data_IF_977158884092
#
_entry.id   IF_977158884092
#
_cell.length_a   1.000
_cell.length_b   1.000
_cell.length_c   1.000
_cell.angle_alpha   90.00
_cell.angle_beta   90.00
_cell.angle_gamma   90.00
#
_symmetry.space_group_name_H-M   'P 1'
#
loop_
_entity.id
_entity.type
_entity.pdbx_description
1 polymer ?
#
# COMPACT_ATOMS: atom_id res chain seq x y z
N UNK A 1 -26.39 -14.50 51.44
CA UNK A 1 -24.80 -14.92 51.15
C UNK A 1 -24.30 -14.49 49.93
N UNK A 2 -23.59 -13.98 49.84
CA UNK A 2 -22.93 -12.66 48.92
C UNK A 2 -21.80 -14.04 48.41
N UNK A 3 -22.23 -14.16 46.68
CA UNK A 3 -21.30 -15.02 45.89
C UNK A 3 -19.92 -14.43 45.93
N UNK A 4 -18.83 -15.05 46.54
CA UNK A 4 -17.63 -14.42 46.34
C UNK A 4 -17.19 -14.56 45.05
N UNK A 5 -16.30 -13.03 44.63
CA UNK A 5 -15.75 -12.89 42.90
C UNK A 5 -14.74 -13.88 43.47
N UNK A 6 -14.25 -14.56 42.63
CA UNK A 6 -12.91 -15.12 42.22
C UNK A 6 -12.66 -14.51 41.50
N UNK A 7 -11.08 -13.82 41.84
CA UNK A 7 -10.37 -13.11 40.73
C UNK A 7 -9.44 -14.46 40.32
N UNK A 8 -9.92 -14.33 38.54
CA UNK A 8 -8.88 -15.24 37.61
C UNK A 8 -8.11 -14.20 36.99
N UNK A 9 -6.56 -15.31 37.09
CA UNK A 9 -5.48 -14.54 36.24
C UNK A 9 -5.59 -15.03 34.96
N UNK A 10 -5.59 -14.11 33.92
CA UNK A 10 -5.54 -15.30 32.20
C UNK A 10 -4.30 -14.86 31.77
N UNK A 11 -3.54 -15.77 30.75
CA UNK A 11 -2.86 -15.26 29.85
C UNK A 11 -3.61 -14.21 28.61
N UNK A 12 -3.25 -13.66 28.33
CA UNK A 12 -3.91 -12.72 27.04
C UNK A 12 -2.59 -11.43 26.39
N UNK A 13 -2.55 -11.97 24.99
CA UNK A 13 -1.94 -11.03 24.42
C UNK A 13 -1.97 -9.44 24.93
N UNK A 14 -1.14 -8.17 25.41
CA UNK A 14 -1.85 -7.32 25.81
C UNK A 14 -1.06 -6.23 24.33
N UNK A 15 -2.01 -5.41 23.80
CA UNK A 15 -1.70 -4.66 22.78
C UNK A 15 -1.15 -3.29 23.70
N UNK A 16 0.17 -3.06 23.51
CA UNK A 16 0.70 -1.43 23.91
C UNK A 16 0.37 -0.60 23.01
N UNK A 17 0.49 -0.93 21.60
CA UNK A 17 0.18 0.38 20.90
C UNK A 17 -0.77 -0.15 19.40
N UNK A 18 -1.47 0.54 18.80
CA UNK A 18 -2.52 0.14 17.95
C UNK A 18 -2.75 1.52 16.60
N UNK A 19 -2.14 1.32 15.08
CA UNK A 19 -2.59 2.29 14.75
C UNK A 19 -2.93 1.53 13.17
N UNK A 20 -3.38 2.56 12.44
CA UNK A 20 -4.07 2.16 11.01
C UNK A 20 -3.40 3.26 9.91
N UNK A 21 -3.17 2.82 8.87
CA UNK A 21 -2.51 3.78 7.93
C UNK A 21 -3.16 3.17 6.46
N UNK A 22 -3.26 3.83 6.08
CA UNK A 22 -3.51 4.47 4.24
C UNK A 22 -2.44 4.92 3.33
N UNK A 23 -2.53 3.01 2.84
CA UNK A 23 -0.91 3.20 2.26
C UNK A 23 -1.23 3.33 0.25
N UNK A 24 -0.43 4.28 -0.04
CA UNK A 24 -0.67 4.39 -1.49
C UNK A 24 0.64 3.98 -2.65
N UNK A 25 0.64 2.85 -3.63
CA UNK A 25 1.72 2.87 -4.36
C UNK A 25 1.36 3.32 -5.81
N UNK A 26 1.77 4.01 -6.83
CA UNK A 26 1.40 4.34 -7.85
C UNK A 26 2.33 3.32 -9.00
N UNK A 27 1.69 3.08 -10.00
CA UNK A 27 2.39 2.40 -10.96
C UNK A 27 1.89 2.61 -12.47
N UNK A 28 3.42 2.81 -13.33
CA UNK A 28 2.62 3.34 -14.29
C UNK A 28 3.77 2.52 -15.73
N UNK A 29 2.90 2.09 -16.81
CA UNK A 29 3.17 0.99 -18.07
C UNK A 29 2.86 1.36 -19.32
N UNK A 30 4.41 2.15 -19.67
CA UNK A 30 3.83 2.75 -21.03
C UNK A 30 4.36 2.25 -22.29
N UNK A 31 3.94 2.22 -23.44
CA UNK A 31 4.32 1.64 -24.43
C UNK A 31 4.46 -0.12 -24.76
N UNK A 32 4.94 -0.03 -26.11
CA UNK A 32 5.12 -1.67 -26.22
C UNK A 32 5.68 -2.33 -24.87
N UNK A 33 6.34 -1.64 -24.19
CA UNK A 33 7.45 -2.32 -23.20
C UNK A 33 6.26 -2.37 -22.01
N UNK A 34 5.35 -1.66 -21.85
CA UNK A 34 4.51 -2.02 -20.21
C UNK A 34 3.42 -2.58 -20.62
N UNK A 35 3.24 -2.44 -22.22
CA UNK A 35 2.66 -4.08 -22.69
C UNK A 35 3.02 -5.13 -22.59
N UNK A 36 4.27 -5.43 -22.60
CA UNK A 36 4.70 -6.49 -22.91
C UNK A 36 4.92 -7.52 -21.40
N UNK A 37 5.31 -6.29 -20.14
CA UNK A 37 5.41 -6.61 -18.90
C UNK A 37 3.96 -6.85 -18.12
N UNK A 38 2.66 -5.98 -18.65
CA UNK A 38 1.34 -6.54 -18.45
C UNK A 38 0.86 -8.17 -18.32
N UNK A 39 1.69 -7.96 -20.10
CA UNK A 39 1.06 -9.40 -20.90
C UNK A 39 -0.25 -10.15 -20.96
N UNK A 40 -1.08 -9.14 -21.20
CA UNK A 40 -3.09 -9.68 -20.98
C UNK A 40 -3.05 -10.53 -21.93
N UNK A 41 -3.83 -11.23 -21.26
CA UNK A 41 -4.61 -12.68 -22.01
C UNK A 41 -6.16 -12.65 -21.62
N UNK A 42 -6.71 -13.53 -22.25
CA UNK A 42 -8.07 -13.50 -22.18
C UNK A 42 -8.56 -14.65 -21.16
N UNK A 43 -8.84 -13.95 -20.03
CA UNK A 43 -9.40 -14.57 -18.91
C UNK A 43 -8.31 -15.17 -18.05
N UNK A 44 -8.66 -16.22 -16.93
CA UNK A 44 -7.78 -17.02 -15.96
C UNK A 44 -7.44 -18.14 -16.53
N UNK A 45 -6.43 -18.38 -17.39
CA UNK A 45 -5.92 -19.66 -17.63
C UNK A 45 -6.97 -20.73 -18.32
N UNK A 46 -7.04 -19.69 -19.34
CA UNK A 46 -7.73 -21.03 -20.56
C UNK A 46 -6.91 -20.79 -21.77
N UNK A 47 -5.51 -20.12 -22.25
CA UNK A 47 -5.21 -20.06 -23.70
C UNK A 47 -3.81 -20.95 -22.68
N UNK A 48 -3.42 -22.14 -23.29
CA UNK A 48 -2.21 -23.00 -23.46
C UNK A 48 -1.05 -22.15 -24.44
N UNK A 49 -1.50 -20.97 -25.24
CA UNK A 49 -1.08 -20.29 -25.85
C UNK A 49 0.07 -19.52 -25.17
N UNK A 50 0.79 -19.65 -24.13
CA UNK A 50 1.68 -18.87 -23.52
C UNK A 50 2.69 -18.24 -24.43
N UNK A 51 2.86 -18.25 -25.88
CA UNK A 51 3.40 -17.85 -27.04
C UNK A 51 2.75 -16.07 -27.55
N UNK A 52 2.08 -15.50 -26.69
CA UNK A 52 1.84 -14.16 -27.46
C UNK A 52 2.02 -13.32 -26.99
N UNK A 53 3.06 -13.06 -27.65
CA UNK A 53 4.20 -12.06 -26.83
C UNK A 53 3.91 -11.17 -27.77
N UNK A 54 3.81 -9.63 -27.49
CA UNK A 54 4.09 -8.88 -26.27
C UNK A 54 2.70 -9.30 -25.35
N UNK A 55 1.86 -9.75 -25.85
CA UNK A 55 0.47 -9.51 -24.81
C UNK A 55 -1.07 -9.04 -25.95
N UNK A 56 -1.91 -9.45 -25.40
CA UNK A 56 -3.05 -8.61 -26.16
C UNK A 56 -3.35 -7.18 -25.74
N UNK A 57 -2.98 -6.69 -26.85
CA UNK A 57 -3.42 -5.21 -26.59
C UNK A 57 -4.93 -4.76 -26.18
N UNK A 58 -4.79 -4.11 -25.84
CA UNK A 58 -6.49 -3.89 -24.85
C UNK A 58 -7.53 -3.18 -26.22
N UNK A 59 -6.50 -1.89 -26.42
CA UNK A 59 -6.79 -1.05 -27.08
C UNK A 59 -7.17 -1.67 -29.06
N UNK A 60 -6.58 -2.31 -29.27
CA UNK A 60 -6.59 -2.93 -30.57
C UNK A 60 -7.85 -4.39 -30.31
N UNK A 61 -7.73 -4.35 -29.05
CA UNK A 61 -9.14 -5.70 -28.75
C UNK A 61 -10.19 -5.59 -28.98
N UNK A 62 -10.68 -4.46 -28.07
CA UNK A 62 -11.77 -3.81 -27.54
C UNK A 62 -12.21 -2.74 -28.43
N UNK A 63 -11.29 -2.10 -29.58
CA UNK A 63 -11.77 -1.07 -30.30
C UNK A 63 -11.74 0.30 -29.96
N UNK A 64 -11.87 1.02 -30.75
CA UNK A 64 -11.85 2.53 -30.17
C UNK A 64 -12.91 3.05 -29.67
N UNK A 65 -14.16 2.85 -30.08
CA UNK A 65 -15.44 3.34 -29.37
C UNK A 65 -15.65 2.42 -27.65
N UNK A 66 -14.73 1.78 -27.58
CA UNK A 66 -14.95 0.81 -26.45
C UNK A 66 -14.74 1.60 -24.93
N UNK A 67 -15.06 2.06 -24.09
CA UNK A 67 -14.81 2.54 -22.97
C UNK A 67 -14.43 0.90 -22.17
N UNK A 68 -12.97 1.59 -21.45
CA UNK A 68 -12.11 0.25 -21.18
C UNK A 68 -12.34 0.49 -19.13
N UNK A 69 -12.83 -0.30 -18.45
CA UNK A 69 -12.89 -0.40 -16.97
C UNK A 69 -11.51 -1.08 -16.37
N UNK A 70 -10.32 -0.31 -15.67
CA UNK A 70 -9.75 -1.28 -14.83
C UNK A 70 -9.76 -1.28 -13.67
N UNK A 71 -9.88 -2.83 -13.21
CA UNK A 71 -9.86 -3.34 -11.68
C UNK A 71 -8.80 -4.04 -11.57
N UNK A 72 -8.32 -4.54 -10.13
CA UNK A 72 -7.28 -5.33 -9.75
C UNK A 72 -7.81 -6.03 -8.56
N UNK A 73 -6.51 -6.89 -8.49
CA UNK A 73 -7.09 -7.83 -7.11
C UNK A 73 -5.85 -8.45 -6.93
N UNK A 74 -5.64 -8.77 -5.35
CA UNK A 74 -3.95 -9.37 -4.79
C UNK A 74 -4.30 -10.46 -5.18
N UNK A 75 -3.06 -11.63 -5.62
CA UNK A 75 -2.57 -12.80 -6.27
C UNK A 75 -1.40 -12.93 -5.06
N UNK A 76 -1.45 -14.17 -5.55
CA UNK A 76 0.01 -14.72 -5.52
C UNK A 76 0.98 -14.79 -6.68
N UNK A 77 2.21 -15.42 -6.73
CA UNK A 77 3.18 -15.09 -7.65
C UNK A 77 2.77 -15.89 -9.16
N UNK A 78 1.41 -16.47 -8.65
CA UNK A 78 1.44 -17.63 -10.19
C UNK A 78 -0.17 -17.17 -10.62
N UNK A 79 -0.79 -15.63 -9.78
CA UNK A 79 -1.86 -14.56 -10.42
C UNK A 79 -3.22 -15.39 -9.92
N UNK A 80 -3.20 -16.42 -8.55
CA UNK A 80 -4.66 -16.78 -8.02
C UNK A 80 -5.00 -16.51 -7.02
N UNK A 81 -5.85 -15.73 -6.93
CA UNK A 81 -6.72 -14.96 -6.42
C UNK A 81 -6.42 -15.29 -4.77
N UNK A 82 -5.72 -14.13 -3.64
CA UNK A 82 -5.58 -14.38 -2.03
C UNK A 82 -6.93 -13.46 -1.77
N UNK A 83 -6.90 -13.59 -0.09
CA UNK A 83 -7.28 -12.47 0.63
C UNK A 83 -6.24 -11.72 1.23
N UNK A 84 -7.03 -10.64 1.36
CA UNK A 84 -6.51 -9.54 1.46
C UNK A 84 -5.46 -9.71 2.87
N UNK A 85 -5.71 -10.52 4.01
CA UNK A 85 -4.96 -11.00 4.91
C UNK A 85 -3.76 -12.20 4.90
N UNK A 86 -3.76 -12.36 3.44
CA UNK A 86 -2.68 -13.38 3.10
C UNK A 86 -1.57 -12.19 2.18
N UNK A 87 -1.60 -11.11 2.62
CA UNK A 87 -0.58 -10.17 1.74
C UNK A 87 0.78 -10.28 3.23
N UNK A 88 2.28 -10.28 2.43
CA UNK A 88 3.04 -10.25 3.52
C UNK A 88 3.23 -8.88 4.01
N UNK A 89 3.18 -8.71 5.44
CA UNK A 89 3.85 -7.55 6.19
C UNK A 89 4.70 -8.55 7.09
N UNK A 90 5.83 -7.24 7.10
CA UNK A 90 6.94 -7.93 7.94
C UNK A 90 7.94 -7.30 8.72
N UNK A 91 8.21 -7.08 9.83
CA UNK A 91 9.50 -5.75 10.35
C UNK A 91 10.68 -5.85 9.77
N UNK A 92 11.49 -4.85 9.45
CA UNK A 92 12.77 -5.40 8.71
C UNK A 92 13.41 -3.98 9.42
N UNK A 93 14.90 -4.42 9.56
CA UNK A 93 15.85 -3.98 10.71
C UNK A 93 15.52 -3.51 11.90
N UNK A 94 16.50 -2.79 12.55
CA UNK A 94 16.34 -3.06 14.03
C UNK A 94 15.74 -1.59 14.03
N UNK A 95 14.60 -1.94 15.28
CA UNK A 95 13.95 -0.41 15.57
C UNK A 95 15.07 0.57 16.51
N UNK A 96 14.56 2.04 16.26
CA UNK A 96 15.70 3.26 16.44
C UNK A 96 14.86 3.68 17.47
N UNK A 97 15.22 4.55 18.38
CA UNK A 97 14.78 5.28 19.45
C UNK A 97 14.62 6.60 18.81
N UNK A 98 13.36 7.01 19.01
CA UNK A 98 12.67 8.37 18.75
C UNK A 98 12.23 9.28 19.72
N UNK A 99 12.73 10.39 20.14
CA UNK A 99 12.26 11.27 21.53
C UNK A 99 11.46 11.87 20.78
N UNK A 100 9.95 12.10 21.19
CA UNK A 100 8.90 13.15 20.43
C UNK A 100 8.36 14.07 21.66
N UNK A 101 8.64 15.29 21.39
CA UNK A 101 8.31 16.54 22.00
C UNK A 101 7.20 16.50 21.95
N UNK A 102 6.23 16.72 21.01
CA UNK A 102 5.16 16.47 21.39
C UNK A 102 3.82 15.66 22.57
N UNK A 103 4.03 14.39 22.79
CA UNK A 103 4.11 13.23 23.64
C UNK A 103 5.07 13.49 24.94
N UNK A 104 6.16 13.72 25.00
CA UNK A 104 7.11 13.78 26.31
C UNK A 104 7.89 12.68 26.40
N UNK A 105 8.22 11.73 25.35
CA UNK A 105 8.34 10.74 25.46
C UNK A 105 9.35 10.00 24.50
N UNK A 106 9.98 8.41 24.48
CA UNK A 106 10.25 8.02 23.40
C UNK A 106 9.96 6.72 22.87
N UNK A 107 9.38 6.85 21.34
CA UNK A 107 8.52 5.83 20.59
C UNK A 107 9.82 5.23 19.83
N UNK A 108 9.46 4.45 18.94
CA UNK A 108 10.30 3.29 18.16
C UNK A 108 9.77 3.85 16.71
N UNK A 109 10.77 3.84 16.10
CA UNK A 109 10.91 3.92 14.65
C UNK A 109 10.98 2.91 14.23
N UNK A 110 9.99 1.85 13.67
CA UNK A 110 9.81 0.66 13.21
C UNK A 110 9.78 0.60 12.00
N UNK A 111 10.39 0.12 11.27
CA UNK A 111 10.39 -0.19 9.26
C UNK A 111 9.38 -1.26 9.01
N UNK A 112 8.01 -1.36 8.25
CA UNK A 112 7.32 -2.28 8.02
C UNK A 112 7.77 -2.91 6.46
N UNK A 113 7.98 -3.92 5.98
CA UNK A 113 8.18 -4.03 4.44
C UNK A 113 7.12 -5.18 4.08
N UNK A 114 6.05 -4.68 3.20
CA UNK A 114 4.84 -5.20 2.55
C UNK A 114 4.73 -5.80 0.82
N UNK A 115 4.94 -6.99 1.40
CA UNK A 115 5.01 -7.39 -0.21
C UNK A 115 4.09 -8.48 -0.83
N UNK A 116 3.37 -8.26 -2.33
CA UNK A 116 2.56 -8.73 -2.91
C UNK A 116 2.28 -8.84 -4.39
N UNK A 117 1.33 -9.81 -4.99
CA UNK A 117 1.44 -9.60 -6.23
C UNK A 117 -0.18 -8.64 -6.53
N UNK A 118 -0.54 -8.79 -7.74
CA UNK A 118 -1.92 -8.03 -7.76
C UNK A 118 -1.91 -8.58 -9.28
N UNK A 119 -2.92 -8.67 -10.01
CA UNK A 119 -3.46 -8.97 -11.18
C UNK A 119 -4.23 -7.61 -11.94
N UNK A 120 -4.13 -7.28 -13.06
CA UNK A 120 -4.91 -6.44 -13.46
C UNK A 120 -6.14 -6.78 -14.44
N UNK A 121 -7.36 -6.41 -14.45
CA UNK A 121 -8.06 -7.13 -15.15
C UNK A 121 -8.80 -5.52 -15.85
N UNK A 122 -8.79 -5.69 -17.69
CA UNK A 122 -9.36 -4.00 -18.62
C UNK A 122 -10.39 -5.21 -19.34
N UNK A 123 -11.95 -4.66 -18.76
CA UNK A 123 -13.05 -5.22 -19.26
C UNK A 123 -13.49 -3.59 -20.51
N UNK A 124 -13.68 -4.22 -21.83
CA UNK A 124 -14.44 -3.42 -23.01
C UNK A 124 -15.94 -3.66 -22.68
N UNK A 125 -16.78 -2.35 -22.70
CA UNK A 125 -17.82 -1.88 -22.25
C UNK A 125 -18.06 -0.96 -23.71
N UNK A 126 -19.03 -1.36 -24.43
CA UNK A 126 -19.69 -0.60 -25.60
C UNK A 126 -20.76 -0.74 -25.35
N UNK A 127 -21.78 0.86 -25.36
CA UNK A 127 -23.34 1.09 -25.18
C UNK A 127 -23.97 -0.66 -24.03
N UNK A 128 -23.49 -0.15 -23.01
CA UNK A 128 -23.38 -0.95 -22.05
C UNK A 128 -23.69 -2.57 -21.67
N UNK A 129 -22.73 -2.94 -22.86
CA UNK A 129 -22.38 -4.40 -23.09
C UNK A 129 -20.91 -4.53 -22.82
N UNK A 130 -21.08 -5.38 -22.26
CA UNK A 130 -19.80 -6.24 -21.76
C UNK A 130 -19.28 -7.02 -22.57
N UNK A 131 -18.16 -6.19 -23.78
CA UNK A 131 -17.33 -7.22 -25.10
C UNK A 131 -16.34 -8.35 -24.92
N UNK A 132 -16.06 -8.18 -23.28
CA UNK A 132 -14.84 -8.93 -22.91
C UNK A 132 -14.05 -8.46 -21.45
N UNK A 133 -13.41 -9.54 -21.36
CA UNK A 133 -12.15 -9.19 -20.22
C UNK A 133 -10.81 -9.66 -20.33
N UNK A 134 -9.92 -8.71 -20.27
CA UNK A 134 -8.43 -9.06 -20.44
C UNK A 134 -7.72 -9.57 -18.82
N UNK A 135 -6.28 -9.62 -18.86
CA UNK A 135 -5.97 -10.23 -17.29
C UNK A 135 -4.88 -10.26 -17.71
N UNK A 136 -4.13 -9.21 -16.92
CA UNK A 136 -2.92 -9.43 -16.69
C UNK A 136 -1.84 -10.47 -16.09
N UNK A 137 -0.64 -10.80 -16.62
CA UNK A 137 0.51 -11.06 -15.39
C UNK A 137 0.57 -10.69 -13.94
N UNK A 138 0.68 -11.65 -13.50
CA UNK A 138 0.94 -11.09 -12.09
C UNK A 138 2.35 -10.01 -11.99
N UNK A 139 1.69 -8.93 -10.99
CA UNK A 139 2.16 -7.53 -11.20
C UNK A 139 2.81 -8.09 -9.29
N UNK A 140 4.25 -7.83 -9.44
CA UNK A 140 5.22 -7.69 -7.69
C UNK A 140 5.19 -6.46 -7.25
N UNK A 141 4.59 -6.27 -6.29
CA UNK A 141 4.64 -5.13 -5.38
C UNK A 141 5.68 -5.08 -4.15
N UNK A 142 6.27 -3.96 -3.51
CA UNK A 142 6.80 -3.84 -2.04
C UNK A 142 6.68 -2.44 -1.71
N UNK A 143 6.21 -2.41 -0.63
CA UNK A 143 6.18 -1.24 0.05
C UNK A 143 7.17 -1.42 1.37
N UNK A 144 7.57 -0.32 1.31
CA UNK A 144 8.57 0.05 3.10
C UNK A 144 8.27 1.44 3.43
N UNK A 145 7.22 1.41 5.01
CA UNK A 145 7.08 1.87 5.75
C UNK A 145 7.76 2.23 6.70
N UNK A 146 7.49 3.32 7.53
CA UNK A 146 8.13 3.90 8.77
C UNK A 146 6.86 4.12 9.52
N UNK A 147 6.80 3.33 11.04
CA UNK A 147 6.24 4.20 11.49
C UNK A 147 6.83 4.40 13.55
N UNK A 148 5.98 5.21 14.01
CA UNK A 148 6.61 5.54 15.43
C UNK A 148 5.70 4.86 16.53
N UNK A 149 5.84 3.73 16.74
CA UNK A 149 5.01 3.09 17.90
C UNK A 149 5.61 3.01 19.29
N UNK A 150 4.73 2.86 20.50
CA UNK A 150 5.40 2.32 21.35
C UNK A 150 5.71 1.05 22.06
N UNK A 151 6.67 0.69 21.06
CA UNK A 151 7.36 -0.65 21.29
C UNK A 151 8.40 -1.19 21.76
N UNK A 152 8.26 -1.31 23.48
CA UNK A 152 9.62 -1.66 24.04
C UNK A 152 9.61 -2.82 24.14
N UNK A 153 10.94 -3.07 24.93
CA UNK A 153 11.54 -4.59 24.41
C UNK A 153 10.50 -5.41 25.09
N UNK A 154 10.78 -6.66 24.70
CA UNK A 154 9.66 -8.35 25.01
C UNK A 154 8.46 -7.91 24.28
N UNK A 155 8.43 -6.60 23.25
CA UNK A 155 7.04 -6.47 22.03
C UNK A 155 7.30 -7.02 20.76
N UNK A 156 6.44 -7.78 20.54
CA UNK A 156 6.12 -8.06 18.81
C UNK A 156 5.67 -7.24 18.23
N UNK A 157 5.91 -7.05 16.87
CA UNK A 157 4.56 -6.62 15.42
C UNK A 157 4.06 -7.45 14.85
N UNK A 158 3.01 -6.94 15.55
CA UNK A 158 1.64 -7.71 14.64
C UNK A 158 0.82 -6.79 13.79
N UNK A 159 1.32 -7.11 12.15
CA UNK A 159 0.95 -5.70 11.04
C UNK A 159 0.13 -6.76 10.15
N UNK A 160 -1.16 -6.64 10.14
CA UNK A 160 -1.58 -7.15 8.19
C UNK A 160 -2.60 -6.19 7.72
N UNK A 161 -2.81 -6.33 6.61
CA UNK A 161 -3.48 -5.59 5.53
C UNK A 161 -4.89 -6.08 5.55
N UNK A 162 -5.76 -5.30 5.54
CA UNK A 162 -7.31 -5.35 5.60
C UNK A 162 -8.27 -4.96 4.74
N UNK A 163 -7.59 -4.33 4.42
CA UNK A 163 -8.37 -3.48 2.91
C UNK A 163 -7.33 -3.38 1.75
N UNK A 164 -7.81 -3.81 0.60
CA UNK A 164 -6.80 -3.30 -1.14
C UNK A 164 -7.93 -2.88 -2.11
N UNK A 165 -7.18 -1.71 -2.39
CA UNK A 165 -8.04 -1.62 -3.67
C UNK A 165 -6.94 -1.01 -4.73
N UNK A 166 -7.89 -0.85 -5.86
CA UNK A 166 -6.85 -0.25 -6.91
C UNK A 166 -7.61 0.50 -8.00
N UNK A 167 -7.25 1.69 -8.46
CA UNK A 167 -7.72 2.60 -9.53
C UNK A 167 -6.86 2.88 -10.38
N UNK A 168 -7.40 2.87 -12.10
CA UNK A 168 -6.37 2.89 -12.34
C UNK A 168 -7.04 3.50 -14.28
N UNK A 169 -6.26 4.26 -15.10
CA UNK A 169 -6.98 4.30 -16.08
C UNK A 169 -5.97 3.84 -17.28
N UNK A 170 -6.67 3.44 -18.36
CA UNK A 170 -6.10 2.62 -19.44
C UNK A 170 -6.08 3.90 -20.97
N UNK A 171 -4.88 4.55 -21.46
CA UNK A 171 -4.70 5.43 -22.63
C UNK A 171 -4.82 4.33 -23.99
N UNK A 172 -5.53 5.04 -25.19
CA UNK A 172 -4.91 4.73 -25.94
C UNK A 172 -4.71 5.70 -26.97
N UNK A 173 -3.45 5.70 -27.98
CA UNK A 173 -2.96 6.67 -29.15
C UNK A 173 -3.31 6.00 -30.30
N UNK A 174 -4.35 6.25 -30.98
CA UNK A 174 -4.55 5.88 -32.47
C UNK A 174 -4.79 4.23 -32.31
N UNK A 175 -5.75 4.07 -31.46
CA UNK A 175 -6.50 2.70 -31.42
C UNK A 175 -5.20 1.07 -30.58
N UNK A 176 -3.83 2.10 -30.56
CA UNK A 176 -2.64 1.48 -29.60
C UNK A 176 -2.52 1.75 -28.50
N UNK A 177 -2.10 0.67 -27.78
CA UNK A 177 -1.95 0.99 -26.31
C UNK A 177 -0.62 1.97 -26.32
N UNK A 178 -0.83 3.21 -25.53
CA UNK A 178 -0.09 3.65 -24.82
C UNK A 178 0.48 4.07 -23.45
N UNK A 179 -0.85 4.25 -22.29
CA UNK A 179 -0.17 4.07 -21.07
C UNK A 179 -0.86 3.51 -20.08
N UNK A 180 -0.93 2.52 -19.05
CA UNK A 180 -1.85 1.80 -18.15
C UNK A 180 -1.39 2.87 -16.93
N UNK A 181 -2.15 3.70 -16.04
CA UNK A 181 -1.68 4.20 -14.81
C UNK A 181 -2.37 3.63 -13.76
N UNK A 182 -1.90 3.06 -12.30
CA UNK A 182 -2.45 3.02 -11.81
C UNK A 182 -2.25 2.97 -10.33
N UNK A 183 -3.00 3.05 -9.29
CA UNK A 183 -2.53 3.63 -7.72
C UNK A 183 -3.15 2.61 -7.00
N UNK A 184 -2.25 1.17 -6.72
CA UNK A 184 -2.92 0.70 -5.27
C UNK A 184 -2.87 1.53 -4.26
N UNK A 185 -4.06 1.15 -3.15
CA UNK A 185 -4.26 1.43 -1.96
C UNK A 185 -4.34 0.22 -1.02
N UNK A 186 -4.02 0.24 0.01
CA UNK A 186 -3.44 -0.74 0.81
C UNK A 186 -3.89 0.46 2.36
N UNK A 187 -4.93 -0.52 3.43
CA UNK A 187 -5.04 -0.34 4.41
C UNK A 187 -4.36 -1.46 5.29
N UNK A 188 -3.53 -0.88 6.00
CA UNK A 188 -2.36 -1.82 7.26
C UNK A 188 -2.67 -1.26 8.49
N UNK A 189 -2.72 -2.67 9.01
CA UNK A 189 -3.14 -2.72 10.51
C UNK A 189 -1.97 -3.33 11.53
N UNK A 190 -1.66 -2.02 12.47
CA UNK A 190 -0.09 -2.44 13.18
C UNK A 190 -0.49 -1.98 14.54
N UNK A 191 -0.29 -3.76 15.25
CA UNK A 191 -0.48 -3.99 16.72
C UNK A 191 1.02 -4.08 17.19
N UNK A 192 1.20 -3.21 18.13
CA UNK A 192 2.52 -3.66 19.18
C UNK A 192 2.06 -5.05 20.32
N UNK A 193 2.45 -5.93 20.44
CA UNK A 193 1.64 -7.16 21.20
C UNK A 193 2.89 -7.52 22.43
N UNK A 194 2.43 -7.93 23.45
CA UNK A 194 3.16 -9.03 24.31
C UNK A 194 1.99 -10.05 25.34
N UNK A 195 2.49 -11.17 25.53
CA UNK A 195 1.58 -12.07 26.42
C UNK A 195 2.27 -11.62 27.78
N UNK A 196 0.93 -11.35 28.43
CA UNK A 196 0.98 -11.15 29.58
C UNK A 196 -0.19 -12.01 30.82
N UNK A 197 0.09 -11.63 32.17
CA UNK A 197 -0.99 -12.23 32.98
C UNK A 197 -1.72 -10.90 33.99
N UNK A 198 -3.00 -10.78 33.09
CA UNK A 198 -4.29 -10.01 33.71
C UNK A 198 -5.26 -10.38 34.78
N UNK A 199 -5.57 -9.77 35.42
CA UNK A 199 -6.83 -9.26 35.77
C UNK A 199 -7.58 -8.09 35.30
N UNK A 200 -8.94 -8.62 34.50
CA UNK A 200 -9.56 -7.89 33.29
C UNK A 200 -10.79 -6.84 33.81
N UNK A 201 -11.10 -5.72 33.62
CA UNK A 201 -11.55 -4.79 33.67
C UNK A 201 -11.99 -3.92 32.46
N UNK A 202 -12.76 -3.64 31.71
CA UNK A 202 -12.83 -4.09 30.10
C UNK A 202 -13.91 -2.60 29.69
N UNK A 203 -13.21 -2.12 28.19
CA UNK A 203 -13.34 -1.28 27.60
C UNK A 203 -13.27 -1.03 25.97
N UNK A 204 -14.59 -1.13 25.24
CA UNK A 204 -14.13 -1.24 23.57
C UNK A 204 -12.68 -0.15 23.48
N UNK A 205 -11.78 -0.92 22.74
CA UNK A 205 -10.58 -0.11 22.36
C UNK A 205 -10.64 0.09 20.31
N UNK A 206 -10.36 1.14 20.27
CA UNK A 206 -9.93 1.87 18.97
C UNK A 206 -7.99 1.91 18.82
N UNK A 207 -7.91 1.58 17.03
CA UNK A 207 -6.92 2.69 16.78
C UNK A 207 -6.46 4.16 17.17
N UNK A 208 -5.53 4.34 17.37
CA UNK A 208 -5.19 5.99 17.36
C UNK A 208 -4.57 6.61 16.18
N UNK A 209 -4.84 7.88 16.01
CA UNK A 209 -4.68 8.41 15.26
C UNK A 209 -2.98 8.42 14.89
N UNK A 210 -2.32 8.19 13.57
CA UNK A 210 -0.99 8.13 13.41
C UNK A 210 0.29 8.97 14.36
N UNK A 211 1.35 8.77 14.92
CA UNK A 211 2.52 10.30 14.89
C UNK A 211 2.90 10.19 13.62
N UNK A 212 2.95 11.11 12.97
CA UNK A 212 3.77 11.21 12.00
C UNK A 212 5.45 11.78 12.46
N UNK A 213 6.24 10.71 11.93
CA UNK A 213 7.32 11.14 12.58
C UNK A 213 7.98 12.50 12.17
N UNK A 214 8.94 13.62 12.70
CA UNK A 214 8.90 14.70 12.31
C UNK A 214 10.37 14.67 11.29
N UNK A 215 10.08 14.18 10.66
CA UNK A 215 11.70 13.22 9.47
C UNK A 215 10.92 14.94 8.30
N UNK A 216 11.11 16.30 8.27
CA UNK A 216 11.41 16.81 7.34
C UNK A 216 12.95 16.64 6.52
N UNK A 217 12.61 15.41 5.59
CA UNK A 217 13.89 15.35 5.02
C UNK A 217 13.71 16.26 3.69
N UNK A 218 13.67 17.61 3.59
CA UNK A 218 14.32 19.01 3.22
C UNK A 218 15.27 18.84 4.14
N UNK A 219 16.22 19.49 3.50
CA UNK A 219 17.71 20.22 4.51
C UNK A 219 16.93 21.66 4.18
N UNK A 220 17.10 22.42 5.50
CA UNK A 220 17.20 23.75 4.96
C UNK A 220 17.32 24.53 3.80
N UNK A 221 16.77 24.90 3.26
CA UNK A 221 17.24 25.96 1.90
C UNK A 221 18.19 26.73 2.41
N UNK A 222 19.43 26.50 2.79
CA UNK A 222 20.29 27.45 2.93
C UNK A 222 20.54 28.41 1.65
N UNK A 223 20.06 29.89 1.69
CA UNK A 223 20.08 30.82 0.97
C UNK A 223 21.60 31.16 0.96
N UNK A 224 22.67 31.14 0.09
CA UNK A 224 23.80 31.82 0.08
C UNK A 224 23.75 33.30 0.32
N UNK A 225 24.27 33.72 0.33
CA UNK A 225 24.67 35.03 1.14
C UNK A 225 24.02 35.89 0.19
N UNK A 226 23.10 36.85 -0.16
CA UNK A 226 22.96 37.40 -1.30
C UNK A 226 23.55 38.69 -1.57
N UNK A 227 23.74 38.80 -2.65
CA UNK A 227 24.70 40.21 -2.88
C UNK A 227 23.65 41.12 -3.49
N UNK A 228 23.11 41.86 -2.20
CA UNK A 228 21.82 43.08 -2.63
C UNK A 228 22.82 44.46 -3.35
N UNK A 229 23.69 44.79 -3.77
CA UNK A 229 24.41 45.47 -4.24
C UNK A 229 24.44 44.83 -6.07
N UNK A 230 24.03 44.25 -6.32
CA UNK A 230 23.93 43.14 -7.51
C UNK A 230 22.58 43.05 -7.51
N UNK A 231 21.59 42.47 -6.95
CA UNK A 231 20.37 41.39 -7.06
C UNK A 231 19.63 41.09 -5.75
N UNK A 232 18.54 41.37 -5.48
CA UNK A 232 17.64 42.74 -6.20
C UNK A 232 18.28 44.05 -6.06
N UNK A 233 18.97 44.56 -6.92
CA UNK A 233 19.09 45.99 -6.52
C UNK A 233 18.12 46.57 -5.93
N UNK A 234 19.08 47.53 -4.46
CA UNK A 234 17.70 48.63 -3.93
C UNK A 234 17.25 49.77 -4.66
N UNK A 235 15.42 49.77 -5.10
CA UNK A 235 15.05 50.69 -5.75
C UNK A 235 16.00 51.89 -4.95
N UNK A 236 16.76 52.66 -5.71
CA UNK A 236 16.84 54.01 -5.45
C UNK A 236 15.98 55.21 -5.53
N UNK A 237 14.59 55.35 -4.63
CA UNK A 237 13.98 56.46 -5.10
C UNK A 237 14.56 57.73 -5.54
#
# INVERSE_FOLDING_TARGET
MSKEKERLCIRVDKVYDWVTREIHKDFCFEGVEGLAKLGFTKGPHCDKDHNKYPGIDPCQFFGPDATLEVKCFPTDAAGNKIDVDDIKVAQVGERQDVFVEEVDTTLQLVRLKTTGYFVVQVTGIDCGKVLGTLTSQPISFCIIDKYLLCAPEGTEINAHVYYFECEGTLSCEDGEFEQLALTLLLCQSVQVEAEVKVEVEGRICKPREEIIAPISVCPDITFPPQCPEIFPPSHKC
#
